data_IF_923666026912
#
_entry.id   IF_923666026912
#
_cell.length_a   1.000
_cell.length_b   1.000
_cell.length_c   1.000
_cell.angle_alpha   90.00
_cell.angle_beta   90.00
_cell.angle_gamma   90.00
#
_symmetry.space_group_name_H-M   'P 1'
#
loop_
_entity.id
_entity.type
_entity.pdbx_description
1 polymer ?
#
# COMPACT_ATOMS: atom_id res chain seq x y z
N UNK A 1 15.75 -4.39 -3.01
CA UNK A 1 15.76 -3.49 -3.31
C UNK A 1 15.99 -3.13 -1.39
N UNK A 2 16.08 -2.26 -0.69
CA UNK A 2 15.55 -1.48 0.65
C UNK A 2 14.44 -0.89 0.76
N UNK A 3 13.69 -0.61 1.44
CA UNK A 3 12.02 -0.32 1.60
C UNK A 3 12.46 0.44 2.94
N UNK A 4 11.79 1.55 2.58
CA UNK A 4 11.58 2.85 3.80
C UNK A 4 10.13 2.93 4.52
N UNK A 5 9.69 2.13 5.38
CA UNK A 5 8.65 2.78 5.98
C UNK A 5 8.38 3.40 7.21
N UNK A 6 7.28 4.68 6.61
CA UNK A 6 7.11 5.67 7.60
C UNK A 6 5.59 6.06 7.58
N UNK A 7 5.00 6.45 9.29
CA UNK A 7 4.38 6.18 9.69
C UNK A 7 3.86 8.04 8.38
N UNK A 8 2.68 7.98 8.63
CA UNK A 8 1.56 9.88 8.25
C UNK A 8 2.55 10.61 8.53
N UNK A 9 2.21 11.04 10.17
CA UNK A 9 3.14 12.34 10.88
C UNK A 9 4.03 12.42 10.72
N UNK A 10 5.70 11.57 10.33
CA UNK A 10 6.17 11.56 10.29
C UNK A 10 7.14 13.02 9.70
N UNK A 11 7.41 13.83 9.99
CA UNK A 11 8.24 14.98 9.21
C UNK A 11 9.74 14.54 8.24
N UNK A 12 9.51 14.44 6.57
CA UNK A 12 10.63 14.16 5.89
C UNK A 12 10.47 15.13 4.85
N UNK A 13 11.61 15.22 4.29
CA UNK A 13 11.75 15.68 3.20
C UNK A 13 12.46 14.90 2.18
N UNK A 14 13.07 15.49 0.97
CA UNK A 14 13.68 14.63 -0.47
C UNK A 14 14.91 15.71 -0.12
N UNK A 15 16.31 14.61 0.30
CA UNK A 15 17.30 15.33 0.15
C UNK A 15 18.48 15.77 -0.84
N UNK A 16 19.19 16.43 -0.58
CA UNK A 16 19.91 17.27 -2.38
C UNK A 16 20.65 16.47 -2.86
N UNK A 17 20.35 16.23 -4.03
CA UNK A 17 21.32 15.34 -5.15
C UNK A 17 22.27 16.15 -5.33
N UNK A 18 23.50 15.38 -5.04
CA UNK A 18 25.05 15.93 -5.07
C UNK A 18 26.07 15.20 -6.36
N UNK A 19 25.36 14.46 -6.59
CA UNK A 19 26.17 13.61 -7.97
C UNK A 19 25.42 13.69 -9.12
N UNK A 20 26.03 13.56 -10.08
CA UNK A 20 25.39 13.43 -11.69
C UNK A 20 24.59 12.35 -12.07
N UNK A 21 24.70 11.56 -10.84
CA UNK A 21 23.74 10.30 -11.01
C UNK A 21 22.30 10.38 -10.51
N UNK A 22 21.29 9.99 -11.53
CA UNK A 22 19.83 10.34 -11.08
C UNK A 22 19.64 9.17 -10.20
N UNK A 23 18.88 9.94 -9.26
CA UNK A 23 17.90 8.89 -8.29
C UNK A 23 16.44 8.98 -8.28
N UNK A 24 15.82 7.60 -8.83
CA UNK A 24 14.99 7.04 -8.79
C UNK A 24 14.52 6.34 -7.40
N UNK A 25 13.05 6.85 -7.06
CA UNK A 25 12.12 6.45 -5.89
C UNK A 25 10.57 5.57 -6.54
N UNK A 26 10.31 4.94 -5.79
CA UNK A 26 8.65 4.49 -5.93
C UNK A 26 8.20 4.64 -4.57
N UNK A 27 7.15 5.38 -4.50
CA UNK A 27 6.42 5.58 -3.45
C UNK A 27 5.01 5.46 -3.66
N UNK A 28 4.84 4.48 -2.29
CA UNK A 28 3.66 3.80 -2.49
C UNK A 28 3.08 4.33 -0.63
N UNK A 29 1.56 4.38 -1.08
CA UNK A 29 0.79 5.20 0.17
C UNK A 29 0.15 4.01 0.48
N UNK A 30 -0.27 3.23 1.50
CA UNK A 30 -1.20 2.87 1.92
C UNK A 30 -2.33 3.51 3.51
N UNK A 31 -3.30 3.12 2.47
CA UNK A 31 -4.39 4.02 3.66
C UNK A 31 -5.51 2.92 3.67
N UNK A 32 -6.46 3.40 5.01
CA UNK A 32 -7.73 2.50 5.38
C UNK A 32 -8.20 2.84 4.30
N UNK A 33 -9.01 1.55 3.86
CA UNK A 33 -9.96 1.94 2.60
C UNK A 33 -11.27 2.98 2.81
N UNK A 34 -11.53 3.73 3.75
CA UNK A 34 -12.01 4.77 3.96
C UNK A 34 -11.82 5.73 3.14
N UNK A 35 -10.48 5.74 3.14
CA UNK A 35 -10.04 7.20 1.95
C UNK A 35 -10.21 6.42 0.69
N UNK A 36 -10.93 7.43 0.09
CA UNK A 36 -10.85 7.10 -1.39
C UNK A 36 -8.88 7.54 -2.42
N UNK A 37 -9.04 7.21 -3.50
CA UNK A 37 -8.19 7.86 -4.44
C UNK A 37 -8.75 8.94 -4.61
N UNK A 38 -7.52 10.14 -4.55
CA UNK A 38 -7.84 11.11 -5.65
C UNK A 38 -8.29 11.58 -6.99
N UNK A 39 -9.57 12.08 -7.59
CA UNK A 39 -11.01 11.96 -8.27
C UNK A 39 -9.52 12.34 -9.84
N UNK A 40 -9.42 10.89 -10.54
CA UNK A 40 -9.00 10.86 -11.92
C UNK A 40 -7.78 9.76 -11.26
N UNK A 41 -7.61 9.42 -10.10
CA UNK A 41 -6.46 8.65 -9.83
C UNK A 41 -6.94 7.08 -9.23
N UNK A 42 -8.07 6.89 -10.05
CA UNK A 42 -8.32 5.42 -9.46
C UNK A 42 -8.11 4.65 -10.07
N UNK A 43 -7.84 3.32 -9.98
CA UNK A 43 -7.58 2.29 -10.87
C UNK A 43 -8.73 2.30 -11.53
N UNK A 44 -8.17 1.64 -12.73
CA UNK A 44 -9.23 1.26 -14.27
C UNK A 44 -10.03 0.13 -13.68
N UNK A 45 -10.96 0.34 -13.98
CA UNK A 45 -11.75 -1.11 -13.88
C UNK A 45 -11.07 -2.60 -14.56
N UNK A 46 -10.58 -2.34 -15.73
CA UNK A 46 -9.66 -3.43 -16.03
C UNK A 46 -8.35 -3.95 -15.59
N UNK A 47 -7.77 -2.71 -14.89
CA UNK A 47 -6.65 -3.05 -13.97
C UNK A 47 -7.45 -4.01 -12.47
N UNK A 48 -8.52 -3.49 -12.08
CA UNK A 48 -9.13 -4.24 -10.55
C UNK A 48 -9.57 -5.68 -11.46
N UNK A 49 -10.13 -5.97 -11.99
CA UNK A 49 -10.39 -7.03 -12.79
C UNK A 49 -9.20 -8.15 -12.48
N UNK A 50 -8.23 -7.71 -12.61
CA UNK A 50 -7.08 -8.60 -12.98
C UNK A 50 -6.18 -9.18 -11.35
N UNK A 51 -7.09 -8.24 -10.27
CA UNK A 51 -6.48 -8.38 -9.15
C UNK A 51 -6.87 -9.58 -8.41
N UNK A 52 -5.97 -10.49 -7.86
CA UNK A 52 -7.04 -11.45 -6.69
C UNK A 52 -7.85 -10.43 -5.96
N UNK A 53 -8.72 -11.90 -5.46
CA UNK A 53 -10.27 -11.06 -4.80
C UNK A 53 -9.96 -10.87 -3.54
N UNK A 54 -8.75 -11.75 -2.72
CA UNK A 54 -8.35 -10.95 -1.74
C UNK A 54 -8.01 -9.45 -1.34
N UNK A 55 -7.25 -9.17 -2.69
CA UNK A 55 -6.42 -7.89 -2.63
C UNK A 55 -7.46 -6.77 -3.18
N UNK A 56 -8.46 -6.77 -4.27
CA UNK A 56 -9.32 -6.30 -4.58
C UNK A 56 -9.92 -4.81 -3.81
N UNK A 57 -10.42 -5.14 -2.32
CA UNK A 57 -10.48 -3.94 -1.18
C UNK A 57 -9.46 -2.85 -1.10
N UNK A 58 -7.87 -3.51 -0.86
CA UNK A 58 -7.24 -2.59 -0.66
C UNK A 58 -6.96 -2.33 -1.76
N UNK A 59 -6.93 -2.62 -2.86
CA UNK A 59 -6.24 -1.48 -4.55
C UNK A 59 -7.47 -0.38 -4.50
N UNK A 60 -8.72 -0.59 -4.43
CA UNK A 60 -9.75 -0.18 -5.25
C UNK A 60 -10.47 0.37 -3.85
N UNK A 61 -10.45 0.29 -2.36
CA UNK A 61 -11.06 0.68 -1.66
C UNK A 61 -12.31 0.51 -1.43
N UNK A 62 -12.69 -0.43 -1.84
CA UNK A 62 -14.27 -0.99 -1.82
C UNK A 62 -14.52 -1.11 -0.89
N UNK A 63 -14.00 -1.35 0.48
CA UNK A 63 -14.48 -1.39 1.91
C UNK A 63 -15.29 -0.62 2.00
N UNK A 64 -14.65 0.15 1.77
CA UNK A 64 -15.17 2.00 2.23
C UNK A 64 -14.80 2.00 3.77
N UNK A 65 -16.10 2.02 4.82
CA UNK A 65 -16.07 2.39 6.18
C UNK A 65 -16.14 0.78 7.09
N UNK A 66 -16.51 -0.31 6.14
CA UNK A 66 -16.34 -1.89 6.57
C UNK A 66 -14.76 -2.17 7.52
N UNK A 67 -14.73 -1.25 8.21
CA UNK A 67 -13.50 -2.04 8.95
C UNK A 67 -13.26 -3.51 9.50
N UNK A 68 -12.67 -4.50 8.89
CA UNK A 68 -12.28 -5.06 10.14
C UNK A 68 -11.54 -5.55 10.80
N UNK A 69 -11.81 -6.02 11.89
CA UNK A 69 -10.40 -6.25 12.75
C UNK A 69 -9.89 -7.64 12.30
N UNK A 70 -8.64 -7.58 11.96
CA UNK A 70 -7.60 -8.34 11.85
C UNK A 70 -6.43 -8.21 12.77
N UNK A 71 -6.71 -9.12 13.82
CA UNK A 71 -5.78 -9.55 14.58
C UNK A 71 -5.21 -11.40 14.67
N UNK A 72 -4.03 -11.62 14.40
CA UNK A 72 -3.82 -12.88 14.83
C UNK A 72 -3.12 -13.11 16.11
N UNK A 73 -3.87 -14.28 16.83
CA UNK A 73 -3.55 -14.63 18.27
C UNK A 73 -1.44 -14.74 18.03
N UNK A 74 -1.17 -14.93 19.13
CA UNK A 74 0.35 -14.60 19.23
C UNK A 74 1.26 -16.17 19.25
N UNK A 75 0.42 -17.18 18.98
CA UNK A 75 0.63 -18.51 18.79
C UNK A 75 -0.18 -18.77 17.52
N UNK A 76 -0.53 -18.28 16.84
CA UNK A 76 -0.57 -18.40 15.45
C UNK A 76 0.81 -18.58 14.33
N UNK A 77 0.84 -19.83 14.24
CA UNK A 77 2.00 -20.00 13.35
C UNK A 77 1.88 -19.39 11.77
N UNK A 78 2.92 -18.69 11.40
CA UNK A 78 3.24 -17.66 10.28
C UNK A 78 3.05 -19.14 9.10
N UNK A 79 2.09 -18.77 8.06
CA UNK A 79 2.75 -19.61 6.99
C UNK A 79 3.51 -19.35 6.25
N UNK A 80 4.33 -19.88 5.99
CA UNK A 80 5.77 -20.38 4.76
C UNK A 80 4.93 -20.71 4.18
N UNK A 81 4.99 -19.64 2.95
CA UNK A 81 4.85 -20.53 1.52
C UNK A 81 5.65 -21.44 1.02
N UNK A 82 5.11 -22.22 1.41
CA UNK A 82 5.55 -23.85 0.21
C UNK A 82 5.25 -23.92 -0.99
N UNK A 83 5.50 -23.17 -1.94
CA UNK A 83 5.96 -23.18 -3.59
C UNK A 83 4.78 -23.40 -4.45
#
# INVERSE_FOLDING_TARGET
GSTLLFGEALIHATGLIRSDRERVILIGGYTPTMFQAWNGQEPSPAFIERIPEHLKPLISGSDRWQWQRRSRPLDMQVETEEN
#
